data_IF_294715775123
#
_entry.id   IF_294715775123
#
_cell.length_a   1.000
_cell.length_b   1.000
_cell.length_c   1.000
_cell.angle_alpha   90.00
_cell.angle_beta   90.00
_cell.angle_gamma   90.00
#
_symmetry.space_group_name_H-M   'P 1'
#
loop_
_entity.id
_entity.type
_entity.pdbx_description
1 polymer ?
#
# COMPACT_ATOMS: atom_id res chain seq x y z
N UNK A 1 -28.01 -23.61 7.88
CA UNK A 1 -28.34 -23.47 8.74
C UNK A 1 -28.96 -25.13 8.75
N UNK A 2 -28.95 -25.43 9.20
CA UNK A 2 -29.51 -27.32 9.81
C UNK A 2 -30.55 -26.84 10.82
N UNK A 3 -31.86 -27.03 10.37
CA UNK A 3 -33.19 -26.99 11.25
C UNK A 3 -33.06 -28.43 12.27
N UNK A 4 -33.25 -28.03 13.65
CA UNK A 4 -33.28 -29.00 14.47
C UNK A 4 -33.98 -30.16 14.45
N UNK A 5 -35.38 -29.82 14.03
CA UNK A 5 -36.61 -31.16 13.27
C UNK A 5 -35.50 -32.07 12.10
N UNK A 6 -34.47 -31.79 11.62
CA UNK A 6 -33.89 -32.71 10.54
C UNK A 6 -33.00 -33.40 11.49
N UNK A 7 -32.04 -33.04 12.39
CA UNK A 7 -31.11 -33.20 13.17
C UNK A 7 -31.56 -35.05 14.17
N UNK A 8 -30.70 -36.02 13.55
CA UNK A 8 -31.15 -37.54 14.52
C UNK A 8 -30.08 -37.50 15.69
N UNK A 9 -29.15 -37.17 15.61
CA UNK A 9 -28.09 -37.45 16.78
C UNK A 9 -27.06 -36.01 16.73
N UNK A 10 -26.79 -35.63 17.86
CA UNK A 10 -25.36 -34.39 17.62
C UNK A 10 -24.14 -35.39 18.72
N UNK A 11 -23.03 -36.05 18.04
CA UNK A 11 -21.91 -36.52 19.02
C UNK A 11 -20.83 -35.66 19.77
N UNK A 12 -21.02 -35.13 20.75
CA UNK A 12 -20.04 -34.16 21.18
C UNK A 12 -18.81 -34.80 20.92
N UNK A 13 -18.48 -36.01 21.39
CA UNK A 13 -17.20 -36.19 21.75
C UNK A 13 -16.30 -36.23 20.25
N UNK A 14 -17.21 -36.85 19.45
CA UNK A 14 -17.02 -36.59 17.70
C UNK A 14 -16.59 -35.62 16.64
N UNK A 15 -17.32 -34.55 17.21
CA UNK A 15 -17.58 -33.03 17.08
C UNK A 15 -18.72 -33.68 15.50
N UNK A 16 -19.72 -34.61 15.67
CA UNK A 16 -20.32 -35.17 14.41
C UNK A 16 -21.87 -34.77 14.54
N UNK A 17 -22.27 -34.20 13.49
CA UNK A 17 -23.77 -34.12 13.60
C UNK A 17 -24.09 -35.24 12.27
N UNK A 18 -25.37 -35.96 13.03
CA UNK A 18 -26.17 -36.52 11.69
C UNK A 18 -27.53 -36.12 11.89
N UNK A 19 -27.98 -36.13 10.57
CA UNK A 19 -29.08 -35.92 10.05
C UNK A 19 -30.14 -37.26 9.87
N UNK A 20 -31.00 -37.21 9.62
CA UNK A 20 -32.24 -37.88 9.99
C UNK A 20 -32.33 -38.65 8.43
N UNK A 21 -31.62 -38.09 7.47
CA UNK A 21 -31.50 -38.49 6.03
C UNK A 21 -30.74 -39.13 5.79
N UNK A 22 -29.38 -39.35 6.90
CA UNK A 22 -28.48 -40.39 7.22
C UNK A 22 -27.22 -39.86 6.61
N UNK A 23 -27.50 -38.04 6.36
CA UNK A 23 -26.07 -37.36 6.14
C UNK A 23 -24.99 -37.22 7.44
N UNK A 24 -23.96 -37.08 7.03
CA UNK A 24 -23.26 -36.30 8.30
C UNK A 24 -22.62 -35.33 8.33
N UNK A 25 -22.37 -34.08 9.18
CA UNK A 25 -21.11 -32.83 8.79
C UNK A 25 -20.51 -33.44 10.33
N UNK A 26 -19.21 -33.14 10.03
CA UNK A 26 -18.14 -33.42 11.14
C UNK A 26 -17.55 -32.21 11.26
N UNK A 27 -17.62 -31.23 12.56
CA UNK A 27 -16.55 -30.12 12.65
C UNK A 27 -15.23 -30.26 13.05
N UNK A 28 -14.20 -29.28 12.48
CA UNK A 28 -12.89 -29.80 12.89
C UNK A 28 -12.08 -28.32 12.97
N UNK A 29 -11.30 -28.32 13.98
CA UNK A 29 -10.27 -27.43 14.18
C UNK A 29 -8.86 -27.69 13.74
N UNK A 30 -8.57 -26.74 12.86
CA UNK A 30 -6.91 -26.31 12.27
C UNK A 30 -5.85 -26.80 13.14
N UNK A 31 -6.22 -26.58 14.65
CA UNK A 31 -5.14 -26.17 15.57
C UNK A 31 -5.13 -27.85 16.27
N UNK A 32 -5.95 -29.02 15.71
CA UNK A 32 -5.79 -30.61 15.79
C UNK A 32 -4.72 -30.94 14.46
N UNK A 33 -4.07 -30.60 13.52
CA UNK A 33 -3.11 -30.42 12.68
C UNK A 33 -3.75 -31.47 11.88
N UNK A 34 -2.63 -31.52 10.63
CA UNK A 34 -2.90 -32.50 9.41
C UNK A 34 -3.61 -33.63 9.69
N UNK A 35 -2.71 -34.56 10.50
CA UNK A 35 -3.08 -35.69 10.39
C UNK A 35 -4.39 -35.91 10.85
N UNK A 36 -5.56 -35.13 11.58
CA UNK A 36 -6.74 -35.40 11.75
C UNK A 36 -7.64 -35.20 10.66
N UNK A 37 -7.39 -34.95 9.56
CA UNK A 37 -7.91 -34.55 8.64
C UNK A 37 -7.60 -35.73 7.52
N UNK A 38 -6.93 -36.78 7.77
CA UNK A 38 -6.75 -38.34 7.17
C UNK A 38 -7.72 -38.66 7.58
N UNK A 39 -7.57 -39.87 6.42
CA UNK A 39 -8.46 -41.60 6.33
C UNK A 39 -10.14 -41.53 6.30
N UNK A 40 -10.89 -39.93 5.63
CA UNK A 40 -11.53 -40.06 4.90
C UNK A 40 -12.26 -39.64 4.12
N UNK A 41 -12.95 -40.08 3.25
CA UNK A 41 -13.45 -39.67 1.86
C UNK A 41 -14.87 -38.55 2.51
N UNK A 42 -15.23 -37.31 1.89
CA UNK A 42 -16.10 -36.43 1.58
C UNK A 42 -16.69 -36.10 0.61
N UNK A 43 -17.82 -35.61 0.65
CA UNK A 43 -18.28 -34.98 -0.35
C UNK A 43 -18.29 -33.35 -0.48
N UNK A 44 -18.06 -32.81 0.59
CA UNK A 44 -17.96 -31.51 0.66
C UNK A 44 -17.32 -31.37 1.90
N UNK A 45 -16.22 -30.18 1.86
CA UNK A 45 -15.36 -29.24 2.78
C UNK A 45 -15.66 -27.94 2.61
N UNK A 46 -15.82 -27.16 3.62
CA UNK A 46 -15.55 -26.02 3.81
C UNK A 46 -14.46 -25.59 4.90
N UNK A 47 -14.25 -24.91 4.33
CA UNK A 47 -12.68 -24.71 4.92
C UNK A 47 -13.20 -22.67 5.76
N UNK A 48 -13.37 -22.79 6.78
CA UNK A 48 -13.46 -21.43 7.52
C UNK A 48 -12.48 -20.61 7.99
N UNK A 49 -11.95 -19.43 7.09
CA UNK A 49 -10.62 -18.33 6.83
C UNK A 49 -9.83 -19.37 6.76
N UNK A 50 -8.42 -18.69 6.05
CA UNK A 50 -7.24 -19.09 5.94
C UNK A 50 -6.54 -20.02 6.97
N UNK A 51 -6.65 -21.61 6.19
CA UNK A 51 -6.28 -22.30 7.09
C UNK A 51 -4.51 -22.84 6.61
N UNK A 52 -3.64 -23.26 7.04
CA UNK A 52 -2.18 -23.70 7.44
C UNK A 52 -2.43 -24.76 5.90
N UNK A 53 -1.38 -24.15 5.07
CA UNK A 53 -1.72 -25.12 3.59
C UNK A 53 -1.33 -26.24 3.30
N UNK A 54 -0.81 -27.04 4.51
CA UNK A 54 -1.13 -28.77 4.44
C UNK A 54 -2.22 -29.01 4.75
N UNK A 55 -3.05 -28.68 5.43
CA UNK A 55 -4.57 -28.84 5.65
C UNK A 55 -5.26 -28.98 4.53
N UNK A 56 -5.29 -27.69 3.68
CA UNK A 56 -5.18 -27.48 2.39
C UNK A 56 -4.96 -28.20 1.26
N UNK A 57 -4.01 -29.08 1.26
CA UNK A 57 -3.24 -29.70 0.43
C UNK A 57 -4.17 -31.22 0.71
N UNK A 58 -4.07 -31.77 2.10
CA UNK A 58 -4.64 -32.52 2.77
C UNK A 58 -5.91 -33.42 2.05
N UNK A 59 -6.91 -32.08 2.42
CA UNK A 59 -8.10 -31.93 2.25
C UNK A 59 -7.86 -32.11 0.31
N UNK A 60 -7.32 -31.69 -0.24
CA UNK A 60 -7.66 -31.47 -1.79
C UNK A 60 -7.52 -32.98 -2.15
N UNK A 61 -6.86 -33.84 -1.76
CA UNK A 61 -6.65 -35.62 -1.98
C UNK A 61 -7.62 -36.41 -1.67
N UNK A 62 -8.69 -35.69 -0.60
CA UNK A 62 -9.39 -36.73 -0.08
C UNK A 62 -10.66 -36.94 -1.42
N UNK A 63 -10.78 -36.94 -2.31
CA UNK A 63 -11.42 -37.28 -3.40
C UNK A 63 -11.45 -38.82 -3.62
N UNK A 64 -12.29 -39.16 -3.38
CA UNK A 64 -12.64 -40.87 -3.24
C UNK A 64 -13.69 -40.58 -4.83
N UNK A 65 -14.47 -41.74 -4.50
CA UNK A 65 -15.05 -42.02 -5.55
C UNK A 65 -16.37 -40.82 -6.00
N UNK A 66 -15.94 -39.83 -5.44
CA UNK A 66 -17.31 -38.72 -5.62
C UNK A 66 -16.40 -37.42 -5.47
N UNK A 67 -16.99 -36.48 -6.46
CA UNK A 67 -16.09 -35.34 -6.63
C UNK A 67 -16.54 -34.39 -5.41
N UNK A 68 -15.63 -34.22 -5.09
CA UNK A 68 -15.19 -33.32 -4.02
C UNK A 68 -15.48 -31.34 -4.54
N UNK A 69 -16.37 -31.22 -3.43
CA UNK A 69 -16.11 -29.63 -3.54
C UNK A 69 -15.80 -28.95 -2.08
N UNK A 70 -14.62 -28.10 -2.46
CA UNK A 70 -14.58 -27.50 -1.45
C UNK A 70 -14.68 -26.18 -1.70
N UNK A 71 -15.19 -25.69 -0.70
CA UNK A 71 -15.75 -24.30 -0.63
C UNK A 71 -14.70 -23.66 0.85
N UNK A 72 -14.16 -22.43 0.51
CA UNK A 72 -13.35 -21.72 1.48
C UNK A 72 -13.90 -20.32 1.79
N UNK A 73 -14.33 -19.91 2.94
CA UNK A 73 -14.63 -18.67 3.37
C UNK A 73 -13.49 -17.64 3.96
N UNK A 74 -12.97 -16.60 3.83
CA UNK A 74 -11.95 -15.94 3.91
C UNK A 74 -11.96 -14.63 4.09
N UNK A 75 -11.20 -13.77 5.26
CA UNK A 75 -10.72 -11.97 5.35
C UNK A 75 -9.75 -12.55 4.69
N UNK A 76 -8.59 -12.12 3.56
CA UNK A 76 -7.37 -12.35 3.11
C UNK A 76 -6.43 -11.45 3.61
N UNK A 77 -6.44 -11.48 5.33
CA UNK A 77 -5.38 -10.97 6.29
C UNK A 77 -4.36 -11.95 6.52
N UNK A 78 -3.44 -11.65 6.91
CA UNK A 78 -2.27 -12.45 7.66
C UNK A 78 -2.74 -12.58 8.68
N UNK A 79 -2.68 -13.86 9.18
CA UNK A 79 -2.91 -14.46 11.01
C UNK A 79 -1.88 -13.91 11.93
N UNK A 80 -2.52 -13.43 13.23
CA UNK A 80 -1.80 -12.64 14.41
C UNK A 80 -0.35 -12.97 14.46
N UNK A 81 0.34 -12.81 14.48
CA UNK A 81 2.37 -12.77 14.78
C UNK A 81 2.84 -13.72 13.63
N UNK A 82 2.62 -13.73 12.22
CA UNK A 82 3.23 -14.39 10.99
C UNK A 82 3.63 -12.64 10.96
N UNK A 83 5.20 -13.05 10.53
CA UNK A 83 6.14 -11.64 9.85
C UNK A 83 6.39 -12.32 8.41
N UNK A 84 5.62 -11.05 7.71
CA UNK A 84 6.13 -11.41 6.32
C UNK A 84 5.62 -12.95 5.38
N UNK A 85 4.93 -11.99 4.46
CA UNK A 85 4.41 -13.40 3.09
C UNK A 85 3.19 -12.83 2.73
N UNK A 86 3.03 -12.79 1.33
CA UNK A 86 1.78 -13.00 0.89
C UNK A 86 1.09 -14.38 1.54
N UNK A 87 -0.21 -14.10 2.19
CA UNK A 87 -0.80 -15.85 2.19
C UNK A 87 -0.75 -16.66 1.54
N UNK A 88 -0.37 -17.89 1.43
CA UNK A 88 -0.51 -18.85 0.50
C UNK A 88 -1.83 -18.83 -0.21
N UNK A 89 -3.31 -19.44 0.62
CA UNK A 89 -4.64 -18.35 -0.30
C UNK A 89 -4.14 -17.76 -1.51
N UNK A 90 -3.98 -16.31 -0.88
CA UNK A 90 -3.87 -15.16 -2.28
C UNK A 90 -2.78 -16.32 -3.41
N UNK A 91 -1.46 -16.45 -3.07
CA UNK A 91 -0.53 -16.57 -4.04
C UNK A 91 -0.41 -18.03 -4.71
N UNK A 92 -1.27 -18.88 -4.24
CA UNK A 92 -1.43 -20.28 -4.90
C UNK A 92 -3.18 -20.36 -5.19
N UNK A 93 -3.70 -19.59 -5.39
CA UNK A 93 -5.32 -19.38 -5.39
C UNK A 93 -5.79 -18.43 -6.40
N UNK A 94 -5.59 -16.83 -5.49
CA UNK A 94 -6.10 -15.83 -5.85
C UNK A 94 -5.04 -15.53 -7.23
N UNK A 95 -3.85 -15.49 -6.96
CA UNK A 95 -3.28 -14.81 -7.88
C UNK A 95 -3.37 -15.56 -9.77
N UNK A 96 -3.39 -16.73 -9.63
CA UNK A 96 -3.23 -17.57 -10.26
C UNK A 96 -4.77 -17.62 -10.94
N UNK A 97 -5.66 -17.65 -10.47
CA UNK A 97 -7.07 -17.44 -10.77
C UNK A 97 -7.14 -16.06 -11.38
N UNK A 98 -6.36 -14.88 -10.97
CA UNK A 98 -6.75 -13.58 -11.29
C UNK A 98 -5.93 -13.64 -13.30
N UNK A 99 -4.98 -14.93 -13.30
CA UNK A 99 -3.95 -14.77 -14.56
C UNK A 99 -4.93 -15.48 -15.36
N UNK A 100 -6.32 -16.41 -15.16
CA UNK A 100 -6.90 -17.45 -16.16
C UNK A 100 -6.18 -18.92 -15.80
N UNK A 101 -5.16 -18.91 -14.52
CA UNK A 101 -4.48 -20.10 -14.63
C UNK A 101 -5.33 -21.61 -13.92
N UNK A 102 -6.03 -20.77 -13.09
CA UNK A 102 -7.28 -21.47 -12.17
C UNK A 102 -8.80 -21.87 -13.12
N UNK A 103 -8.79 -22.29 -14.21
CA UNK A 103 -10.59 -22.05 -14.43
C UNK A 103 -11.83 -22.52 -13.93
N UNK A 104 -10.65 -23.99 -13.14
CA UNK A 104 -11.75 -24.44 -12.16
C UNK A 104 -12.52 -24.15 -10.58
N UNK A 105 -11.76 -23.34 -10.43
CA UNK A 105 -11.90 -22.42 -9.27
C UNK A 105 -12.82 -21.34 -9.48
N UNK A 106 -14.02 -20.87 -8.66
CA UNK A 106 -14.88 -19.78 -8.44
C UNK A 106 -14.28 -18.97 -7.82
N UNK A 107 -14.48 -17.90 -7.80
CA UNK A 107 -14.08 -16.89 -6.85
C UNK A 107 -15.39 -15.77 -6.80
N UNK A 108 -15.84 -15.63 -5.41
CA UNK A 108 -16.99 -14.70 -5.09
C UNK A 108 -16.65 -13.53 -3.93
N UNK A 109 -16.67 -12.49 -4.21
CA UNK A 109 -16.59 -11.51 -3.19
C UNK A 109 -18.04 -10.24 -3.23
N UNK A 110 -17.66 -9.88 -1.64
CA UNK A 110 -18.36 -8.85 -1.48
C UNK A 110 -18.04 -8.31 -0.20
N UNK A 111 -18.94 -7.13 -0.11
CA UNK A 111 -18.39 -6.03 0.99
C UNK A 111 -19.27 -5.65 1.91
N UNK A 112 -18.69 -5.47 3.03
CA UNK A 112 -19.94 -5.14 4.09
C UNK A 112 -21.10 -3.75 3.49
N UNK A 113 -20.98 -2.98 3.16
CA UNK A 113 -21.45 -2.19 1.79
C UNK A 113 -22.60 -3.19 1.30
N UNK A 114 -22.39 -4.61 0.76
CA UNK A 114 -23.48 -5.66 0.09
C UNK A 114 -24.32 -5.58 1.50
N UNK A 115 -24.01 -5.45 2.55
CA UNK A 115 -25.10 -6.58 3.39
C UNK A 115 -26.00 -5.83 3.92
N UNK A 116 -27.51 -5.60 3.94
CA UNK A 116 -28.39 -4.00 3.95
C UNK A 116 -28.98 -4.40 5.28
N UNK A 117 -28.62 -5.55 6.11
CA UNK A 117 -28.55 -5.73 7.45
C UNK A 117 -27.62 -5.22 8.69
N UNK A 118 -26.29 -4.66 7.99
CA UNK A 118 -25.75 -3.84 9.12
C UNK A 118 -25.78 -2.26 9.02
N UNK A 119 -25.94 -1.67 10.30
CA UNK A 119 -26.35 -0.59 10.67
C UNK A 119 -25.74 0.64 10.15
N UNK A 120 -26.00 1.40 9.57
CA UNK A 120 -24.89 2.88 9.01
C UNK A 120 -23.85 3.37 9.83
N UNK A 121 -24.37 3.27 11.44
CA UNK A 121 -23.55 3.41 12.54
C UNK A 121 -22.95 2.74 12.30
N UNK A 122 -22.81 1.24 12.41
CA UNK A 122 -21.74 0.10 12.82
C UNK A 122 -20.55 0.39 11.41
N UNK A 123 -21.08 0.61 10.09
CA UNK A 123 -19.85 1.09 8.98
C UNK A 123 -19.61 2.21 9.14
N UNK A 124 -20.40 3.00 9.75
CA UNK A 124 -18.90 4.49 9.80
C UNK A 124 -18.32 4.51 11.21
N UNK A 125 -18.74 4.02 11.93
CA UNK A 125 -17.54 3.05 12.98
C UNK A 125 -16.47 2.32 12.76
N UNK A 126 -16.68 1.65 11.86
CA UNK A 126 -15.59 0.61 11.42
C UNK A 126 -14.84 1.67 10.23
N UNK A 127 -15.38 2.33 9.35
CA UNK A 127 -14.44 3.29 8.76
C UNK A 127 -14.03 4.47 9.32
N UNK A 128 -13.96 4.81 11.00
CA UNK A 128 -13.03 5.31 11.58
C UNK A 128 -12.11 4.82 11.97
N UNK A 129 -12.29 3.35 12.26
CA UNK A 129 -11.32 2.44 13.03
C UNK A 129 -10.55 2.05 11.67
N UNK A 130 -10.34 1.85 10.56
CA UNK A 130 -10.25 1.47 9.01
C UNK A 130 -10.35 2.69 7.80
N UNK A 131 -9.39 3.72 7.96
CA UNK A 131 -9.47 5.39 7.13
C UNK A 131 -9.98 4.43 5.74
N UNK A 132 -11.08 5.17 5.29
CA UNK A 132 -11.34 4.72 3.82
C UNK A 132 -10.28 5.24 2.71
N UNK A 133 -9.81 4.29 1.90
CA UNK A 133 -8.37 3.91 1.22
C UNK A 133 -7.13 3.23 1.94
N UNK A 134 -7.22 3.15 3.10
CA UNK A 134 -6.55 1.98 3.50
C UNK A 134 -5.90 0.69 3.07
N UNK A 135 -5.21 0.37 3.26
CA UNK A 135 -5.34 -1.75 2.59
C UNK A 135 -6.22 -2.12 3.53
N UNK A 136 -6.26 -1.85 4.76
CA UNK A 136 -7.27 -2.28 5.94
C UNK A 136 -8.66 -2.12 5.68
N UNK A 137 -8.82 -0.56 5.25
CA UNK A 137 -10.53 -0.44 4.99
C UNK A 137 -10.79 -1.06 3.81
N UNK A 138 -9.88 -0.98 2.33
CA UNK A 138 -10.10 -2.58 1.11
C UNK A 138 -10.41 -3.77 1.29
N UNK A 139 -9.67 -4.25 2.15
CA UNK A 139 -9.38 -5.86 2.61
C UNK A 139 -10.91 -6.05 3.29
N UNK A 140 -10.83 -5.19 4.76
CA UNK A 140 -11.81 -5.69 5.63
C UNK A 140 -13.26 -5.04 5.50
N UNK A 141 -13.80 -3.97 4.97
CA UNK A 141 -14.98 -3.63 4.81
C UNK A 141 -15.39 -3.50 2.87
N UNK A 142 -14.14 -3.49 2.08
CA UNK A 142 -14.27 -3.47 0.89
C UNK A 142 -14.41 -5.35 0.36
N UNK A 143 -13.66 -5.99 0.91
CA UNK A 143 -13.36 -7.68 1.06
C UNK A 143 -13.19 -7.44 -1.00
N UNK A 144 -11.91 -6.77 -0.64
CA UNK A 144 -10.91 -7.05 -1.96
C UNK A 144 -9.98 -7.70 -1.46
N UNK A 145 -9.38 -8.55 -2.71
CA UNK A 145 -8.89 -9.40 -2.66
C UNK A 145 -7.29 -8.98 -3.30
N UNK A 146 -7.07 -8.57 -2.10
CA UNK A 146 -5.25 -8.19 -2.16
C UNK A 146 -4.32 -8.88 -1.48
N UNK A 147 -3.16 -9.34 -1.67
CA UNK A 147 -2.20 -10.02 -1.44
C UNK A 147 -2.29 -9.46 0.18
N UNK A 148 -2.07 -10.56 1.45
CA UNK A 148 -2.67 -10.25 2.62
C UNK A 148 -1.32 -9.45 3.40
N UNK A 149 -1.31 -8.61 4.65
CA UNK A 149 -0.78 -7.85 5.26
C UNK A 149 0.27 -8.29 5.90
N UNK A 150 0.34 -9.34 6.27
CA UNK A 150 2.14 -9.88 6.36
C UNK A 150 2.88 -10.29 4.97
N UNK A 151 3.94 -9.30 5.26
CA UNK A 151 4.47 -9.25 4.35
C UNK A 151 4.31 -8.72 2.93
N UNK A 152 3.43 -7.74 3.55
CA UNK A 152 2.02 -6.90 2.61
C UNK A 152 2.86 -5.78 1.85
N UNK A 153 2.98 -5.12 0.86
CA UNK A 153 3.65 -4.23 -0.35
C UNK A 153 2.93 -3.37 1.07
N UNK A 154 3.80 -2.12 1.44
CA UNK A 154 3.20 -1.09 1.97
C UNK A 154 2.58 -0.26 0.93
N UNK A 155 2.47 -0.62 -0.54
CA UNK A 155 2.02 0.16 -1.28
C UNK A 155 0.81 -0.50 -1.57
N UNK A 156 0.14 -0.88 -1.44
CA UNK A 156 -0.71 -1.97 -1.61
C UNK A 156 -1.86 -1.98 -3.08
N UNK A 157 -2.39 -0.27 -2.68
CA UNK A 157 -3.13 0.25 -4.11
C UNK A 157 -2.04 0.18 -5.19
N UNK A 158 -0.59 0.31 -5.04
CA UNK A 158 0.11 0.62 -6.34
C UNK A 158 0.04 -0.60 -7.50
N UNK A 159 -0.63 -0.31 -8.93
CA UNK A 159 -1.01 -1.09 -10.16
C UNK A 159 0.15 -0.25 -11.04
N UNK A 160 1.75 -1.40 -11.65
CA UNK A 160 2.13 -0.95 -12.77
C UNK A 160 1.22 -0.17 -13.95
N UNK A 161 0.47 -1.33 -14.01
CA UNK A 161 -0.52 -0.64 -14.97
C UNK A 161 -1.46 0.25 -15.07
N UNK A 162 -1.98 0.82 -13.81
CA UNK A 162 -2.42 2.07 -13.65
C UNK A 162 -2.01 3.34 -13.59
N UNK A 163 -0.77 2.70 -12.52
CA UNK A 163 0.11 4.07 -12.41
C UNK A 163 1.15 4.81 -12.80
N UNK A 164 1.83 3.51 -13.89
CA UNK A 164 2.89 3.51 -14.34
C UNK A 164 2.79 4.15 -15.78
N UNK A 165 3.54 4.89 -16.83
CA UNK A 165 3.20 4.87 -17.86
C UNK A 165 4.58 5.49 -18.64
N UNK A 166 5.08 5.50 -19.92
CA UNK A 166 5.75 6.19 -21.09
C UNK A 166 5.90 7.11 -20.95
N UNK A 167 7.13 7.67 -21.20
CA UNK A 167 6.87 9.03 -21.22
C UNK A 167 6.26 10.33 -22.08
N UNK A 168 5.79 9.69 -23.48
CA UNK A 168 5.11 9.52 -24.35
C UNK A 168 3.46 9.72 -23.83
N UNK A 169 3.06 9.24 -23.54
CA UNK A 169 2.17 8.74 -22.27
C UNK A 169 1.69 9.68 -21.16
N UNK A 170 3.06 10.16 -20.36
CA UNK A 170 2.58 11.22 -19.32
C UNK A 170 1.77 12.49 -20.01
N UNK A 171 1.24 13.28 -19.11
CA UNK A 171 0.75 14.81 -19.43
C UNK A 171 2.34 15.63 -19.09
N UNK A 172 2.81 16.50 -20.32
CA UNK A 172 3.80 16.68 -20.52
C UNK A 172 3.87 17.78 -19.68
N UNK A 173 5.67 17.83 -18.94
CA UNK A 173 5.79 18.89 -17.75
C UNK A 173 5.41 20.70 -18.59
N UNK A 174 4.72 20.75 -17.49
CA UNK A 174 4.24 22.46 -17.75
C UNK A 174 5.65 23.36 -17.29
N UNK A 175 6.10 24.29 -18.29
CA UNK A 175 7.00 25.17 -17.76
C UNK A 175 6.15 26.30 -17.32
N UNK A 176 4.97 26.47 -16.87
CA UNK A 176 4.13 27.44 -15.90
C UNK A 176 4.01 27.08 -14.85
N UNK A 177 4.07 25.63 -14.23
CA UNK A 177 3.83 24.98 -13.00
C UNK A 177 5.10 25.09 -11.91
N UNK A 178 5.27 24.99 -11.51
CA UNK A 178 6.47 24.77 -9.99
C UNK A 178 6.97 23.22 -10.55
N UNK A 179 7.66 23.63 -10.20
CA UNK A 179 8.40 21.81 -10.56
C UNK A 179 8.86 21.71 -8.75
N UNK A 180 8.13 20.52 -8.53
CA UNK A 180 8.15 19.86 -7.06
C UNK A 180 9.61 19.00 -6.98
N UNK A 181 10.33 18.95 -6.16
CA UNK A 181 11.64 18.23 -6.06
C UNK A 181 12.23 18.14 -4.43
N UNK A 182 11.70 16.79 -4.34
CA UNK A 182 11.75 15.54 -3.26
C UNK A 182 12.72 15.01 -2.96
N UNK A 183 13.23 15.48 -1.40
CA UNK A 183 14.32 14.67 -1.16
C UNK A 183 14.12 13.84 -0.19
N UNK A 184 14.59 12.62 0.28
CA UNK A 184 15.14 12.01 1.34
C UNK A 184 16.44 12.00 1.02
N UNK A 185 17.17 12.17 2.69
CA UNK A 185 18.25 12.81 2.81
C UNK A 185 19.01 11.21 3.88
N UNK A 186 19.02 10.49 2.62
CA UNK A 186 20.10 9.28 3.21
C UNK A 186 21.21 9.69 2.50
N UNK A 187 22.44 9.13 3.35
CA UNK A 187 23.74 9.20 2.86
C UNK A 187 24.10 8.13 1.68
N UNK A 188 23.69 6.75 1.62
CA UNK A 188 23.41 6.03 0.78
C UNK A 188 22.48 4.77 0.66
N UNK A 189 21.41 4.73 -0.26
CA UNK A 189 21.94 6.03 -1.44
C UNK A 189 20.97 7.41 -0.79
N UNK A 190 21.57 8.83 -1.37
CA UNK A 190 20.77 10.02 -1.40
C UNK A 190 19.69 10.08 -2.22
N UNK A 191 18.68 10.32 -2.30
CA UNK A 191 17.92 10.04 -3.68
C UNK A 191 17.04 11.26 -3.57
N UNK A 192 16.57 11.73 -4.76
CA UNK A 192 15.33 13.04 -4.27
C UNK A 192 14.48 12.62 -6.09
N UNK A 193 13.21 12.97 -6.18
CA UNK A 193 12.17 12.68 -6.83
C UNK A 193 11.72 14.29 -8.05
N UNK A 194 11.37 14.06 -8.87
CA UNK A 194 11.55 15.78 -9.73
C UNK A 194 9.80 15.04 -10.16
N UNK A 195 8.99 15.83 -9.86
CA UNK A 195 7.43 16.03 -10.36
C UNK A 195 6.48 17.10 -10.33
N UNK A 196 5.18 17.19 -10.59
CA UNK A 196 4.61 18.17 -10.65
C UNK A 196 2.86 17.76 -10.08
N UNK A 197 2.13 18.57 -9.60
CA UNK A 197 0.86 18.65 -9.21
C UNK A 197 0.32 19.19 -9.92
N UNK A 198 -0.90 18.95 -10.76
CA UNK A 198 -1.32 19.51 -11.92
C UNK A 198 -3.12 19.26 -11.25
N UNK A 199 -3.89 20.35 -11.71
CA UNK A 199 -5.26 20.04 -11.94
C UNK A 199 -6.06 19.69 -13.29
N UNK A 200 -6.55 18.21 -13.10
CA UNK A 200 -7.22 17.84 -13.86
C UNK A 200 -8.73 17.86 -14.23
N UNK A 201 -9.26 18.56 -14.98
CA UNK A 201 -10.71 19.06 -15.24
C UNK A 201 -11.38 17.93 -14.97
N UNK A 202 -11.33 16.58 -15.26
CA UNK A 202 -11.73 14.97 -15.11
C UNK A 202 -11.42 14.28 -13.75
N UNK A 203 -10.25 14.45 -13.46
CA UNK A 203 -9.42 13.66 -12.62
C UNK A 203 -9.85 14.05 -11.19
N UNK A 204 -9.19 15.18 -11.02
CA UNK A 204 -9.19 16.45 -10.23
C UNK A 204 -7.68 16.49 -9.54
N UNK A 205 -7.05 16.40 -8.72
CA UNK A 205 -5.88 16.69 -8.62
C UNK A 205 -4.88 15.75 -9.17
N UNK A 206 -3.79 15.61 -9.48
CA UNK A 206 -3.24 14.79 -10.49
C UNK A 206 -1.60 14.97 -10.51
N UNK A 207 -0.77 14.50 -9.80
CA UNK A 207 0.59 13.96 -9.12
C UNK A 207 1.56 13.46 -10.25
N UNK A 208 2.18 13.60 -10.50
CA UNK A 208 3.13 12.94 -11.85
C UNK A 208 4.63 13.04 -11.22
N UNK A 209 5.09 12.03 -11.23
CA UNK A 209 6.86 11.94 -11.06
C UNK A 209 7.56 11.80 -12.61
N UNK A 210 7.90 12.42 -13.32
CA UNK A 210 8.64 12.27 -14.41
C UNK A 210 10.10 12.19 -14.16
N UNK A 211 11.49 12.33 -13.15
CA UNK A 211 12.24 11.80 -13.26
C UNK A 211 12.78 11.03 -11.79
N UNK A 212 13.13 10.53 -11.51
CA UNK A 212 13.94 10.45 -9.94
C UNK A 212 15.89 10.46 -9.82
N UNK A 213 16.52 11.32 -9.25
CA UNK A 213 17.76 10.34 -9.09
C UNK A 213 18.48 10.10 -7.70
N UNK A 214 19.28 9.29 -8.09
CA UNK A 214 19.83 7.98 -7.14
C UNK A 214 20.97 8.17 -7.20
N UNK A 215 21.93 8.69 -6.00
CA UNK A 215 23.18 8.62 -5.68
C UNK A 215 23.85 7.57 -4.88
N UNK A 216 24.58 6.26 -5.24
CA UNK A 216 25.05 5.54 -4.00
C UNK A 216 26.29 6.20 -3.62
N UNK A 217 26.86 7.17 -4.04
CA UNK A 217 28.05 8.27 -3.45
C UNK A 217 27.68 9.40 -3.82
N UNK A 218 28.09 10.27 -3.01
CA UNK A 218 27.29 12.00 -2.93
C UNK A 218 26.76 12.26 -1.84
N UNK A 219 26.80 13.89 -2.28
CA UNK A 219 26.10 14.74 -1.62
C UNK A 219 25.28 15.85 -2.04
N UNK A 220 24.69 16.41 -1.06
CA UNK A 220 23.70 17.68 -1.73
C UNK A 220 24.27 18.43 -2.59
N UNK A 221 25.22 18.89 -2.85
CA UNK A 221 26.09 19.21 -3.87
C UNK A 221 26.35 18.74 -5.39
N UNK A 222 25.89 17.34 -5.27
CA UNK A 222 26.02 16.55 -6.35
C UNK A 222 24.52 16.02 -6.55
N UNK A 223 23.63 16.28 -6.25
CA UNK A 223 22.42 15.81 -6.29
C UNK A 223 21.72 17.60 -6.97
N UNK A 224 22.14 18.19 -6.41
CA UNK A 224 22.06 19.84 -6.88
C UNK A 224 22.74 20.01 -8.52
N UNK A 225 23.68 19.63 -8.38
CA UNK A 225 24.47 19.12 -10.08
C UNK A 225 23.76 18.75 -11.07
N UNK A 226 22.93 17.34 -10.62
CA UNK A 226 22.37 16.29 -11.59
C UNK A 226 20.98 17.23 -11.70
N UNK A 227 20.43 17.56 -10.97
CA UNK A 227 18.97 18.26 -10.71
C UNK A 227 19.37 19.52 -12.04
N UNK A 228 20.53 20.36 -12.07
CA UNK A 228 20.93 21.46 -13.07
C UNK A 228 21.09 20.70 -14.53
N UNK A 229 21.91 19.05 -14.40
CA UNK A 229 21.54 18.73 -15.61
C UNK A 229 20.11 18.59 -16.34
N UNK A 230 19.52 18.19 -15.73
CA UNK A 230 17.89 17.72 -15.87
C UNK A 230 17.15 18.78 -16.56
N UNK A 231 17.23 19.47 -15.49
CA UNK A 231 16.52 21.04 -15.99
C UNK A 231 17.76 21.94 -16.31
N UNK A 232 18.71 22.20 -17.03
CA UNK A 232 19.26 23.86 -16.96
C UNK A 232 18.81 25.22 -17.38
N UNK A 233 17.25 25.28 -18.19
CA UNK A 233 16.76 26.23 -18.50
C UNK A 233 14.86 26.68 -17.80
N UNK A 234 15.28 25.65 -16.74
CA UNK A 234 14.48 25.65 -15.77
C UNK A 234 13.79 26.86 -15.18
N UNK A 235 12.82 27.89 -15.34
CA UNK A 235 12.12 29.24 -15.06
C UNK A 235 10.84 29.33 -13.98
N UNK A 236 10.45 28.36 -14.08
CA UNK A 236 9.02 28.73 -13.19
C UNK A 236 9.42 27.88 -11.81
N UNK A 237 8.92 28.48 -10.78
CA UNK A 237 9.42 28.27 -9.42
C UNK A 237 9.81 26.52 -9.27
N UNK A 238 10.83 26.33 -8.25
CA UNK A 238 10.97 24.96 -7.45
C UNK A 238 10.87 25.00 -5.81
N UNK A 239 10.09 23.98 -5.80
CA UNK A 239 9.50 23.93 -4.38
C UNK A 239 10.41 22.37 -4.41
N UNK A 240 11.25 22.80 -2.86
CA UNK A 240 11.99 21.45 -2.28
C UNK A 240 10.60 21.05 -1.59
N UNK A 241 10.59 19.76 -1.33
CA UNK A 241 10.31 18.53 -0.35
C UNK A 241 10.93 17.79 0.27
N UNK A 242 10.73 17.34 1.18
CA UNK A 242 11.82 16.38 2.25
C UNK A 242 11.44 15.47 3.87
N UNK A 243 12.12 15.50 3.81
CA UNK A 243 12.38 14.58 5.47
C UNK A 243 12.52 16.24 6.31
N UNK A 244 11.68 16.03 7.69
CA UNK A 244 12.08 17.41 8.55
C UNK A 244 13.68 17.17 9.22
N UNK A 245 14.23 15.94 9.30
CA UNK A 245 15.48 16.27 10.05
C UNK A 245 16.61 17.03 9.36
N UNK A 246 16.14 17.36 7.79
CA UNK A 246 16.64 18.06 7.05
C UNK A 246 17.31 19.41 7.63
N UNK A 247 16.29 19.97 8.65
CA UNK A 247 16.12 21.18 9.13
C UNK A 247 17.63 21.30 10.26
N UNK A 248 17.62 19.85 10.95
CA UNK A 248 18.74 19.19 11.57
C UNK A 248 20.10 20.00 11.33
N UNK A 249 20.84 20.59 11.99
CA UNK A 249 22.45 21.03 12.07
C UNK A 249 22.67 19.60 12.26
N UNK A 250 23.87 19.45 10.64
CA UNK A 250 24.76 18.48 10.56
C UNK A 250 26.06 18.98 11.85
N UNK A 251 26.50 17.54 12.42
CA UNK A 251 28.05 17.83 13.27
C UNK A 251 29.10 18.19 12.40
N UNK A 252 29.00 18.28 11.48
CA UNK A 252 30.27 18.42 10.28
C UNK A 252 29.83 19.43 10.04
N UNK A 253 28.63 20.42 9.97
CA UNK A 253 28.40 21.90 9.58
C UNK A 253 27.55 22.13 10.10
N UNK A 254 27.06 23.72 10.35
CA UNK A 254 26.46 24.42 10.85
C UNK A 254 25.34 24.99 10.26
N UNK A 255 25.04 24.39 8.52
CA UNK A 255 24.24 24.51 8.11
C UNK A 255 23.11 23.34 7.85
N UNK A 256 22.32 23.79 7.92
CA UNK A 256 21.12 22.62 7.55
C UNK A 256 21.01 22.32 6.28
N UNK A 257 20.66 21.00 6.14
CA UNK A 257 20.49 20.61 4.46
C UNK A 257 19.33 21.24 3.67
N UNK A 258 18.48 21.81 3.91
CA UNK A 258 18.05 22.73 3.00
C UNK A 258 18.67 24.32 3.05
N UNK A 259 19.62 24.76 3.50
CA UNK A 259 20.54 26.05 3.53
C UNK A 259 21.54 25.37 2.20
N UNK A 260 21.86 24.28 2.75
CA UNK A 260 22.86 23.90 1.16
C UNK A 260 22.60 23.49 -0.24
N UNK A 261 21.37 23.36 0.29
CA UNK A 261 20.57 23.17 -1.32
C UNK A 261 20.29 24.73 -1.60
N UNK A 262 19.58 25.32 -0.56
CA UNK A 262 19.29 27.09 -1.50
C UNK A 262 20.72 27.38 -1.93
N UNK A 263 21.99 27.34 -1.31
CA UNK A 263 22.70 27.86 -1.47
C UNK A 263 23.32 27.41 -2.68
N UNK A 264 23.49 26.34 -2.90
CA UNK A 264 23.85 25.43 -4.42
C UNK A 264 23.04 25.97 -5.56
N UNK A 265 22.11 26.18 -4.92
CA UNK A 265 20.43 26.95 -6.33
C UNK A 265 20.50 28.02 -6.23
N UNK A 266 21.55 29.04 -5.84
CA UNK A 266 21.11 30.55 -5.54
C UNK A 266 21.22 31.08 -7.21
N UNK A 267 21.87 30.79 -7.92
CA UNK A 267 22.16 30.95 -9.21
C UNK A 267 21.52 30.16 -10.30
N UNK A 268 20.45 29.12 -10.05
CA UNK A 268 19.94 28.63 -11.20
C UNK A 268 18.51 29.64 -12.11
N UNK A 269 18.69 30.70 -11.54
CA UNK A 269 17.61 31.07 -12.55
C UNK A 269 15.78 31.29 -12.07
N UNK A 270 15.64 29.73 -11.45
CA UNK A 270 14.51 30.03 -10.83
C UNK A 270 14.07 30.19 -9.60
N UNK A 271 12.98 30.46 -8.72
CA UNK A 271 12.98 30.99 -7.82
C UNK A 271 12.93 29.47 -6.87
N UNK A 272 13.92 29.48 -6.01
CA UNK A 272 13.52 28.06 -4.92
C UNK A 272 13.07 28.28 -3.64
N UNK A 273 11.69 27.42 -3.17
CA UNK A 273 11.58 27.77 -2.11
C UNK A 273 11.16 25.96 -1.09
N UNK A 274 12.01 26.24 -0.13
CA UNK A 274 11.03 25.34 0.86
C UNK A 274 10.08 24.91 1.53
N UNK A 275 9.29 23.58 1.09
CA UNK A 275 8.63 23.05 1.46
C UNK A 275 8.43 22.29 2.78
N UNK A 276 8.50 21.91 3.81
CA UNK A 276 8.51 21.04 4.55
C UNK A 276 8.28 21.53 6.23
N UNK A 277 7.46 20.36 6.58
CA UNK A 277 7.16 20.76 7.55
C UNK A 277 8.11 20.49 8.95
N UNK A 278 7.71 21.10 9.93
CA UNK A 278 9.10 21.06 11.41
C UNK A 278 8.98 20.03 12.32
N UNK A 279 8.12 18.69 11.81
CA UNK A 279 8.19 17.44 12.03
C UNK A 279 7.61 16.12 10.70
N UNK A 280 8.18 15.35 10.85
CA UNK A 280 7.53 14.44 9.76
C UNK A 280 6.45 13.60 9.74
N UNK A 281 5.07 14.07 9.67
CA UNK A 281 4.14 13.17 9.28
C UNK A 281 4.80 11.55 10.20
N UNK A 282 3.17 10.89 10.46
CA UNK A 282 3.49 9.18 10.86
C UNK A 282 3.76 8.65 9.82
N UNK A 283 4.77 7.65 9.40
CA UNK A 283 4.90 6.75 8.50
C UNK A 283 3.42 6.25 8.25
N UNK A 284 2.37 6.19 8.91
CA UNK A 284 1.56 5.22 8.55
C UNK A 284 0.81 6.18 7.31
N UNK A 285 0.48 7.31 8.17
CA UNK A 285 -0.37 8.49 7.46
C UNK A 285 0.61 8.69 6.21
N UNK A 286 1.81 9.00 6.10
CA UNK A 286 2.67 8.92 4.32
C UNK A 286 2.15 7.58 3.96
N UNK A 287 2.44 6.32 4.08
CA UNK A 287 1.81 5.60 3.40
C UNK A 287 0.66 5.71 2.65
N UNK A 288 -0.86 6.21 4.13
CA UNK A 288 -1.91 6.02 3.30
C UNK A 288 -1.90 7.35 2.19
N UNK A 289 -1.65 8.37 2.57
CA UNK A 289 -1.28 9.20 1.14
C UNK A 289 -0.63 8.53 -0.29
N UNK A 290 0.21 8.21 -0.15
CA UNK A 290 0.61 7.34 -1.22
C UNK A 290 -0.04 6.05 -1.65
N UNK A 291 -0.80 5.38 -1.13
CA UNK A 291 -2.10 4.60 -0.95
C UNK A 291 -3.19 5.13 -2.03
N UNK A 292 -3.24 6.13 -1.20
CA UNK A 292 -5.12 7.11 -2.14
C UNK A 292 -4.98 8.03 -3.39
N UNK A 293 -3.33 8.13 -3.47
CA UNK A 293 -2.58 8.83 -4.60
C UNK A 293 -2.81 7.65 -5.66
N UNK A 294 -2.15 6.79 -5.43
CA UNK A 294 -2.16 5.11 -6.25
C UNK A 294 -3.37 5.22 -6.82
N UNK A 295 -4.35 4.58 -5.93
CA UNK A 295 -5.78 4.56 -6.44
C UNK A 295 -6.68 4.40 -5.08
N UNK A 296 -7.68 5.44 -5.31
CA UNK A 296 -8.93 5.33 -4.10
C UNK A 296 -10.01 4.71 -4.87
N UNK A 297 -10.68 4.20 -3.56
CA UNK A 297 -11.65 3.27 -3.14
C UNK A 297 -12.85 3.54 -4.56
N UNK A 298 -13.10 4.88 -5.22
CA UNK A 298 -13.73 5.09 -5.97
C UNK A 298 -13.32 4.93 -7.69
N UNK A 299 -11.84 3.82 -7.44
CA UNK A 299 -11.13 3.71 -8.60
C UNK A 299 -10.24 4.56 -8.92
N UNK A 300 -10.71 6.28 -8.74
CA UNK A 300 -10.04 7.19 -9.42
C UNK A 300 -8.29 6.89 -8.99
N UNK A 301 -7.40 7.17 -10.25
CA UNK A 301 -6.04 7.41 -9.64
C UNK A 301 -5.70 9.06 -9.80
N UNK A 302 -4.82 8.94 -8.94
CA UNK A 302 -4.13 9.94 -9.45
C UNK A 302 -2.75 10.50 -8.97
N UNK A 303 -1.88 9.49 -8.72
CA UNK A 303 -0.63 9.75 -8.97
C UNK A 303 -0.37 8.26 -10.48
N UNK A 304 0.97 9.49 -11.18
CA UNK A 304 1.34 8.58 -11.98
C UNK A 304 2.84 9.15 -12.24
N UNK A 305 3.73 8.26 -12.29
CA UNK A 305 5.32 7.64 -12.40
C UNK A 305 5.78 7.65 -13.90
N UNK A 306 6.69 8.01 -14.20
CA UNK A 306 7.66 7.73 -15.62
C UNK A 306 8.01 6.72 -15.46
N UNK A 307 7.83 5.60 -16.34
CA UNK A 307 8.47 4.21 -16.24
C UNK A 307 10.20 4.16 -16.22
N UNK A 308 11.01 5.44 -16.21
CA UNK A 308 12.36 5.24 -16.26
C UNK A 308 12.31 5.54 -14.90
N UNK A 309 11.43 6.06 -13.60
CA UNK A 309 11.81 5.63 -12.20
C UNK A 309 11.78 4.43 -11.47
N UNK A 310 12.67 3.72 -12.27
CA UNK A 310 12.52 2.38 -11.88
C UNK A 310 12.77 2.23 -10.23
N UNK A 311 13.68 2.80 -9.32
CA UNK A 311 14.00 2.49 -8.33
C UNK A 311 12.37 3.03 -6.94
N UNK A 312 11.81 4.00 -7.74
CA UNK A 312 10.70 4.13 -7.14
C UNK A 312 9.94 3.43 -7.38
N UNK A 313 9.59 2.63 -8.30
CA UNK A 313 8.79 1.96 -9.19
C UNK A 313 8.75 0.31 -8.55
N UNK A 314 10.31 0.03 -8.11
CA UNK A 314 10.87 -1.20 -7.51
C UNK A 314 10.34 -1.12 -5.87
N UNK A 315 10.11 0.16 -4.94
CA UNK A 315 9.73 0.31 -4.11
C UNK A 315 8.35 0.17 -3.85
N UNK A 316 7.70 0.78 -4.59
CA UNK A 316 6.01 0.91 -4.72
C UNK A 316 5.70 -0.86 -5.11
N UNK A 317 6.55 -1.80 -5.24
CA UNK A 317 6.07 -3.00 -5.96
C UNK A 317 6.61 -3.69 -4.74
N UNK A 318 7.66 -3.45 -3.98
CA UNK A 318 8.51 -4.65 -2.92
C UNK A 318 8.50 -3.83 -1.38
N UNK A 319 8.16 -2.55 -1.09
CA UNK A 319 8.47 -2.20 -0.12
C UNK A 319 7.58 -3.14 0.57
N UNK A 320 7.76 -3.63 2.40
CA UNK A 320 7.20 -4.49 2.83
C UNK A 320 6.40 -3.44 4.30
N UNK A 321 5.48 -3.94 4.82
CA UNK A 321 5.39 -3.01 5.77
C UNK A 321 5.57 -4.03 7.35
N UNK A 322 5.94 -3.22 8.25
CA UNK A 322 6.37 -3.90 9.77
C UNK A 322 5.01 -4.68 9.72
N UNK A 323 5.37 -5.44 11.05
CA UNK A 323 4.64 -6.10 12.06
C UNK A 323 3.87 -4.48 13.04
N UNK A 324 4.30 -3.45 12.84
CA UNK A 324 3.80 -2.56 13.69
C UNK A 324 2.74 -1.42 12.77
N UNK A 325 2.92 -1.47 11.13
CA UNK A 325 2.28 -0.94 10.20
C UNK A 325 2.99 -0.03 9.80
N UNK A 326 4.44 -0.30 10.03
CA UNK A 326 5.18 0.53 9.64
C UNK A 326 6.02 0.45 7.91
N UNK A 327 7.21 0.47 7.98
CA UNK A 327 7.99 0.32 6.59
C UNK A 327 8.86 -1.21 7.22
N UNK A 328 9.23 -1.88 6.76
CA UNK A 328 10.30 -3.02 6.90
C UNK A 328 11.70 -1.95 6.37
N UNK A 329 12.44 -1.84 7.43
CA UNK A 329 13.87 -1.64 6.85
C UNK A 329 14.88 -2.93 7.53
N UNK A 330 15.96 -2.76 6.43
CA UNK A 330 17.15 -2.81 6.25
C UNK A 330 18.50 -2.29 6.66
N UNK A 331 19.24 -2.45 7.77
CA UNK A 331 20.00 -1.61 7.85
C UNK A 331 21.44 -2.32 7.49
N UNK A 332 21.21 -4.00 7.07
CA UNK A 332 22.28 -4.64 6.46
C UNK A 332 22.38 -4.24 5.07
N UNK A 333 24.23 -3.41 4.58
CA UNK A 333 24.33 -3.15 3.44
C UNK A 333 24.39 -4.57 2.18
N UNK A 334 24.74 -5.62 2.53
CA UNK A 334 24.48 -7.21 2.07
C UNK A 334 23.02 -7.32 1.75
N UNK A 335 21.92 -7.03 2.25
CA UNK A 335 20.99 -7.13 2.15
C UNK A 335 20.12 -6.48 0.90
N UNK A 336 19.58 -7.03 -0.15
CA UNK A 336 18.99 -6.57 -1.25
C UNK A 336 18.14 -5.37 -0.95
N UNK A 337 17.55 -5.69 0.20
CA UNK A 337 16.32 -4.42 0.40
C UNK A 337 16.90 -3.46 1.55
N UNK A 338 18.26 -2.91 1.61
CA UNK A 338 18.80 -1.77 2.11
C UNK A 338 18.41 -1.10 1.11
N UNK A 339 18.06 -1.28 -0.07
CA UNK A 339 18.27 0.11 -1.30
C UNK A 339 16.67 0.79 -1.28
N UNK A 340 16.26 -0.14 -0.30
CA UNK A 340 14.29 0.05 -0.64
C UNK A 340 14.01 0.93 0.79
N UNK A 341 13.07 1.89 -0.13
CA UNK A 341 12.07 2.58 1.14
C UNK A 341 12.42 3.93 0.47
N UNK A 342 13.80 4.48 0.07
CA UNK A 342 14.13 5.53 0.12
C UNK A 342 13.62 6.30 -1.15
N UNK A 343 13.25 6.11 -2.04
CA UNK A 343 12.43 6.87 -3.01
C UNK A 343 10.93 7.02 -2.59
N UNK A 344 10.06 5.81 -2.30
CA UNK A 344 8.74 5.55 -1.57
C UNK A 344 8.31 6.70 -0.24
N UNK A 345 9.66 6.74 0.70
CA UNK A 345 9.61 7.41 1.77
C UNK A 345 9.21 9.36 1.33
N UNK A 346 10.25 9.72 0.38
CA UNK A 346 10.71 10.98 -0.44
C UNK A 346 9.20 11.49 -1.34
N UNK A 347 8.45 10.22 -1.85
CA UNK A 347 7.23 10.10 -2.31
C UNK A 347 6.28 10.94 -1.22
N UNK A 348 6.49 9.72 -0.14
CA UNK A 348 5.60 10.01 0.93
C UNK A 348 5.52 11.51 1.33
N UNK A 349 6.51 11.93 1.93
CA UNK A 349 6.81 13.33 2.18
C UNK A 349 6.13 14.13 1.16
N UNK A 350 6.10 13.90 0.37
CA UNK A 350 5.68 15.32 -1.24
C UNK A 350 3.89 14.76 -0.81
N UNK A 351 3.54 13.99 -1.05
CA UNK A 351 1.85 13.65 -1.20
C UNK A 351 0.90 14.17 -0.03
N UNK A 352 2.00 13.77 1.39
CA UNK A 352 0.93 14.01 2.79
C UNK A 352 1.09 15.37 2.70
N UNK A 353 2.01 16.10 2.41
CA UNK A 353 1.39 17.66 1.86
C UNK A 353 0.97 17.81 1.14
N UNK A 354 0.60 17.53 -0.25
CA UNK A 354 -0.18 18.08 -1.56
C UNK A 354 -1.56 17.32 -1.68
N UNK A 355 -2.10 16.20 -0.88
CA UNK A 355 -2.84 14.91 -1.30
C UNK A 355 -2.85 14.60 0.92
N UNK A 356 -2.97 15.37 1.45
CA UNK A 356 -3.22 14.56 3.01
C UNK A 356 -4.68 13.81 2.63
N UNK A 357 -4.63 12.77 3.84
CA UNK A 357 -5.36 12.09 4.32
C UNK A 357 -6.40 12.69 5.24
N UNK A 358 -7.62 12.47 5.73
CA UNK A 358 -8.29 13.53 6.47
C UNK A 358 -8.14 13.02 7.44
N UNK A 359 -7.72 11.52 7.65
CA UNK A 359 -7.88 11.36 9.26
C UNK A 359 -6.15 11.64 9.86
N UNK A 360 -5.57 12.83 8.98
CA UNK A 360 -4.16 13.26 9.64
C UNK A 360 -4.80 15.07 10.29
N UNK A 361 -6.13 14.99 9.51
CA UNK A 361 -6.46 16.56 9.94
C UNK A 361 -7.06 16.69 11.44
N UNK A 362 -6.89 15.55 11.98
CA UNK A 362 -7.35 15.56 13.93
C UNK A 362 -6.46 16.81 14.25
N UNK A 363 -5.32 15.92 14.67
CA UNK A 363 -4.66 16.72 15.85
C UNK A 363 -3.64 17.82 15.00
N UNK A 364 -3.25 17.20 13.47
CA UNK A 364 -1.96 18.69 12.86
C UNK A 364 -2.80 19.43 11.98
N UNK A 365 -3.61 19.47 11.58
CA UNK A 365 -4.53 20.44 10.54
C UNK A 365 -4.91 21.44 11.02
N UNK A 366 -4.80 21.99 12.33
CA UNK A 366 -4.61 22.79 12.63
C UNK A 366 -3.39 23.98 12.51
N UNK A 367 -2.45 23.40 12.58
CA UNK A 367 -0.69 23.82 12.08
C UNK A 367 -0.64 23.87 10.70
N UNK A 368 -1.18 22.64 9.73
CA UNK A 368 -0.69 22.77 8.79
C UNK A 368 -1.73 24.09 8.06
N UNK A 369 -2.67 24.25 8.39
CA UNK A 369 -3.94 25.38 8.09
C UNK A 369 -3.29 26.67 8.74
N UNK A 370 -2.41 26.83 8.97
CA UNK A 370 -1.24 28.01 9.44
C UNK A 370 -0.40 28.47 8.19
N UNK A 371 0.30 27.19 7.97
CA UNK A 371 1.06 27.31 6.95
C UNK A 371 0.52 27.46 5.45
N UNK A 372 -0.76 27.69 5.56
CA UNK A 372 -1.36 27.22 3.75
C UNK A 372 -1.68 28.60 3.28
N UNK A 373 -1.12 29.88 4.01
CA UNK A 373 -1.22 31.07 3.14
C UNK A 373 -0.50 32.32 3.48
N UNK A 374 0.82 32.41 3.03
CA UNK A 374 -0.09 33.57 1.76
C UNK A 374 0.27 33.96 0.63
N UNK A 375 -1.16 34.28 0.02
CA UNK A 375 -1.22 34.94 -1.49
C UNK A 375 -0.58 34.12 -2.42
N UNK A 376 -1.92 32.92 -3.49
CA UNK A 376 -2.37 33.82 -4.12
C UNK A 376 -4.03 34.18 -4.38
N UNK A 377 -4.39 35.02 -4.68
CA UNK A 377 -5.43 35.42 -5.18
C UNK A 377 -5.46 35.16 -6.47
N UNK A 378 -6.42 34.75 -7.14
CA UNK A 378 -7.12 34.77 -8.44
C UNK A 378 -6.73 36.32 -9.75
N UNK A 379 -6.22 35.43 -10.19
CA UNK A 379 -6.38 36.39 -11.65
C UNK A 379 -6.48 35.32 -12.93
#
# INVERSE_FOLDING_TARGET
>A
FVHEREIAEWRVSEQVLRLKNGSMIGFKSADSGRTKYQGTEKHWIHLDEEHPQDIYEEVCIRVGTHTLNIFTTATLLPPPGQIGGVGWLYRYIVSPWKQGKKPEIGIFNSSIYDNPHIPRAEIERLETKWPVGSVQARIRLGGELLPGMSGTRAYGSFDRLLNVRAQSALPEMSSRRPLCWIWDFNVEPMVSLIGQSRNDRQKGMLHIVYNEVVLDEGGIADMVEQFRLLYPSWNAPVIVYGDASGHDRSHQSRKTSYTMILNEMRNYGAPVQVRVPSFNPAQTARIDCVNQACRRPDGAVSLLVDETCEELIADLESVLCDPRGGIKKSNARKDPYYRRTHTSDALGYWLSWEAPVVAIMNDDARELKRIRRPGYERS
#
